data_IF_056696624535
#
_entry.id   IF_056696624535
#
_cell.length_a   1.000
_cell.length_b   1.000
_cell.length_c   1.000
_cell.angle_alpha   90.00
_cell.angle_beta   90.00
_cell.angle_gamma   90.00
#
_symmetry.space_group_name_H-M   'P 1'
#
loop_
_entity.id
_entity.type
_entity.pdbx_description
1 polymer ?
#
# COMPACT_ATOMS: atom_id res chain seq x y z
N UNK A 1 -21.00 -11.36 -26.20
CA UNK A 1 -19.70 -11.12 -25.68
C UNK A 1 -19.67 -12.19 -24.46
N UNK A 2 -18.08 -12.24 -24.56
CA UNK A 2 -17.19 -13.34 -23.55
C UNK A 2 -16.10 -12.51 -23.12
N UNK A 3 -15.89 -13.27 -21.97
CA UNK A 3 -15.01 -13.08 -20.99
C UNK A 3 -13.34 -12.77 -22.15
N UNK A 4 -13.08 -13.36 -22.60
CA UNK A 4 -12.20 -13.30 -24.59
C UNK A 4 -12.49 -12.11 -24.86
N UNK A 5 -13.95 -11.54 -25.48
CA UNK A 5 -13.81 -10.20 -25.98
C UNK A 5 -13.53 -8.99 -25.36
N UNK A 6 -13.67 -9.03 -23.80
CA UNK A 6 -13.27 -8.65 -22.40
C UNK A 6 -12.16 -7.89 -22.27
N UNK A 7 -11.11 -9.11 -22.30
CA UNK A 7 -10.04 -9.12 -22.21
C UNK A 7 -8.85 -8.74 -23.55
N UNK A 8 -9.40 -8.97 -24.62
CA UNK A 8 -9.32 -8.20 -26.41
C UNK A 8 -9.85 -6.76 -26.23
N UNK A 9 -10.52 -6.49 -25.35
CA UNK A 9 -10.98 -5.03 -25.51
C UNK A 9 -10.07 -4.57 -24.62
N UNK A 10 -9.81 -4.67 -23.18
CA UNK A 10 -8.73 -4.10 -22.09
C UNK A 10 -7.40 -3.88 -23.13
N UNK A 11 -6.78 -4.94 -23.62
CA UNK A 11 -5.79 -4.88 -23.92
C UNK A 11 -5.55 -4.37 -24.92
N UNK A 12 -6.62 -3.72 -26.22
CA UNK A 12 -6.59 -2.86 -27.49
C UNK A 12 -6.37 -1.41 -26.65
N UNK A 13 -7.80 -1.03 -25.74
CA UNK A 13 -7.68 -0.06 -24.67
C UNK A 13 -6.33 0.66 -23.90
N UNK A 14 -5.37 -0.50 -23.96
CA UNK A 14 -4.15 -0.07 -23.05
C UNK A 14 -3.47 0.39 -23.56
N UNK A 15 -2.85 -0.57 -25.02
CA UNK A 15 -2.28 -0.37 -26.23
C UNK A 15 -2.64 0.61 -27.33
N UNK A 16 -3.73 1.21 -27.52
CA UNK A 16 -4.20 1.84 -28.41
C UNK A 16 -3.51 1.73 -29.86
N UNK A 17 -3.23 0.36 -29.73
CA UNK A 17 -2.56 -0.37 -31.48
C UNK A 17 -3.48 -1.71 -31.52
N UNK A 18 -4.18 -2.01 -32.29
CA UNK A 18 -4.61 -3.35 -32.58
C UNK A 18 -3.26 -4.40 -32.98
N UNK A 19 -2.26 -4.04 -33.71
CA UNK A 19 -1.73 -4.70 -34.42
C UNK A 19 -0.43 -5.40 -33.07
N UNK A 20 -0.16 -4.53 -32.20
CA UNK A 20 0.83 -4.91 -31.07
C UNK A 20 -0.37 -5.93 -29.98
N UNK A 21 -1.71 -5.20 -29.81
CA UNK A 21 -2.66 -6.23 -29.45
C UNK A 21 -2.68 -7.58 -29.24
N UNK A 22 -2.67 -7.11 -31.03
CA UNK A 22 -2.79 -9.20 -31.32
C UNK A 22 -1.61 -9.87 -31.22
N UNK A 23 -0.41 -9.49 -31.54
CA UNK A 23 0.92 -9.73 -31.37
C UNK A 23 1.02 -10.41 -29.24
N UNK A 24 0.74 -9.26 -28.53
CA UNK A 24 0.57 -9.58 -27.51
C UNK A 24 -0.02 -10.87 -26.79
N UNK A 25 -1.43 -10.76 -27.13
CA UNK A 25 -2.69 -11.92 -27.43
C UNK A 25 -2.25 -13.27 -27.81
N UNK A 26 -1.41 -13.26 -29.03
CA UNK A 26 -0.97 -14.34 -29.35
C UNK A 26 -1.87 -14.94 -30.57
N UNK A 27 -2.88 -13.98 -31.39
CA UNK A 27 -3.48 -14.17 -31.80
C UNK A 27 -3.49 -13.42 -33.13
N UNK A 28 -4.29 -13.48 -34.63
CA UNK A 28 -4.42 -12.85 -36.07
C UNK A 28 -5.15 -11.09 -35.70
N UNK A 29 -4.47 -10.14 -36.10
CA UNK A 29 -5.34 -9.10 -36.09
C UNK A 29 -6.19 -8.92 -36.99
N UNK A 30 -6.49 -9.75 -37.60
CA UNK A 30 -8.15 -9.96 -38.44
C UNK A 30 -8.98 -10.42 -37.41
N UNK A 31 -8.70 -11.51 -36.76
CA UNK A 31 -9.37 -12.40 -35.21
C UNK A 31 -9.80 -11.21 -34.71
N UNK A 32 -9.13 -10.45 -33.85
CA UNK A 32 -8.47 -9.50 -33.29
C UNK A 32 -9.91 -8.33 -33.61
N UNK A 33 -9.28 -7.40 -34.73
CA UNK A 33 -10.95 -6.70 -35.01
C UNK A 33 -11.76 -7.82 -35.52
N UNK A 34 -12.43 -8.58 -35.80
CA UNK A 34 -13.64 -9.38 -35.73
C UNK A 34 -14.04 -9.02 -34.48
N UNK A 35 -13.33 -9.73 -33.24
CA UNK A 35 -13.66 -9.64 -32.19
C UNK A 35 -14.38 -8.30 -31.66
N UNK A 36 -13.57 -7.31 -31.79
CA UNK A 36 -13.45 -5.76 -31.74
C UNK A 36 -15.25 -5.28 -32.00
N UNK A 37 -15.46 -5.46 -33.25
CA UNK A 37 -17.04 -5.24 -33.95
C UNK A 37 -17.60 -6.35 -34.14
N UNK A 38 -17.31 -7.26 -32.75
CA UNK A 38 -19.12 -8.02 -32.51
C UNK A 38 -18.94 -7.44 -31.34
N UNK A 39 -17.84 -7.27 -30.42
CA UNK A 39 -18.31 -6.22 -29.10
C UNK A 39 -18.88 -5.17 -28.73
N UNK A 40 -18.40 -3.90 -30.52
CA UNK A 40 -19.36 -2.81 -30.51
C UNK A 40 -20.95 -3.44 -30.73
N UNK A 41 -20.95 -4.14 -31.86
CA UNK A 41 -22.07 -4.68 -32.30
C UNK A 41 -23.22 -5.14 -31.57
N UNK A 42 -22.74 -5.77 -29.81
CA UNK A 42 -23.27 -6.56 -28.99
C UNK A 42 -23.80 -4.98 -27.86
N UNK A 43 -22.85 -4.09 -27.97
CA UNK A 43 -22.98 -3.43 -27.30
C UNK A 43 -23.72 -1.67 -28.11
N UNK A 44 -24.10 -1.50 -29.20
CA UNK A 44 -24.86 -0.83 -30.32
C UNK A 44 -24.39 0.68 -30.10
N UNK A 45 -22.55 0.87 -29.95
CA UNK A 45 -22.07 1.08 -29.75
C UNK A 45 -20.59 1.28 -30.13
N UNK A 46 -19.93 2.34 -30.75
CA UNK A 46 -18.44 2.02 -31.56
C UNK A 46 -17.79 2.25 -30.06
N UNK A 47 -16.55 1.89 -29.78
CA UNK A 47 -16.08 2.11 -28.67
C UNK A 47 -14.47 2.40 -29.14
N UNK A 48 -14.05 2.44 -30.45
CA UNK A 48 -12.77 2.83 -30.93
C UNK A 48 -13.25 3.62 -32.00
N UNK A 49 -12.26 5.12 -32.48
CA UNK A 49 -12.14 5.49 -33.42
C UNK A 49 -10.58 5.50 -34.04
N UNK A 50 -10.75 5.66 -34.98
CA UNK A 50 -9.20 5.97 -35.83
C UNK A 50 -9.00 7.53 -36.03
N UNK A 51 -7.61 7.58 -35.92
CA UNK A 51 -7.06 8.72 -35.81
C UNK A 51 -5.80 8.73 -36.71
N UNK A 52 -5.73 8.60 -37.72
CA UNK A 52 -5.28 8.39 -38.40
C UNK A 52 -3.98 6.49 -38.80
N UNK A 53 -3.08 7.11 -38.10
CA UNK A 53 -2.54 5.29 -37.95
C UNK A 53 -2.96 4.42 -36.57
N UNK A 54 -3.66 5.89 -35.37
CA UNK A 54 -3.64 5.48 -34.04
C UNK A 54 -5.10 5.14 -33.65
N UNK A 55 -5.29 4.66 -32.82
CA UNK A 55 -7.09 4.46 -32.22
C UNK A 55 -7.08 5.12 -30.93
N UNK A 56 -7.67 5.66 -31.23
CA UNK A 56 -8.55 6.21 -29.60
C UNK A 56 -9.87 5.78 -29.30
N UNK A 57 -9.62 5.58 -28.07
CA UNK A 57 -11.51 5.48 -27.22
C UNK A 57 -12.33 6.50 -27.68
N UNK A 58 -13.40 6.06 -27.70
CA UNK A 58 -14.55 6.68 -27.38
C UNK A 58 -15.03 7.04 -25.98
N UNK A 59 -16.04 8.16 -25.90
CA UNK A 59 -16.40 7.99 -24.14
C UNK A 59 -17.18 7.21 -23.92
N UNK A 60 -17.79 6.26 -25.29
CA UNK A 60 -18.41 4.62 -24.29
C UNK A 60 -17.29 3.74 -23.90
N UNK A 61 -16.18 3.61 -24.56
CA UNK A 61 -14.89 2.72 -24.18
C UNK A 61 -14.47 3.34 -22.83
N UNK A 62 -14.35 4.83 -22.53
CA UNK A 62 -13.80 5.30 -21.46
C UNK A 62 -14.61 4.68 -20.24
N UNK A 63 -15.93 4.87 -20.54
CA UNK A 63 -16.96 4.75 -19.54
C UNK A 63 -17.04 2.92 -19.11
N UNK A 64 -17.11 2.39 -20.13
CA UNK A 64 -16.92 0.37 -20.02
C UNK A 64 -15.98 0.47 -19.62
N UNK A 65 -14.49 0.89 -19.74
CA UNK A 65 -13.10 0.16 -19.14
C UNK A 65 -13.23 -0.34 -17.71
N UNK A 66 -13.80 0.90 -16.82
CA UNK A 66 -13.54 0.06 -15.64
C UNK A 66 -14.52 -0.75 -15.21
N UNK A 67 -15.37 -0.79 -15.68
CA UNK A 67 -16.36 -2.27 -15.60
C UNK A 67 -15.45 -3.23 -15.81
N UNK A 68 -15.22 -3.57 -17.02
CA UNK A 68 -14.66 -4.54 -17.58
C UNK A 68 -13.15 -5.09 -16.66
N UNK A 69 -12.55 -3.91 -16.38
CA UNK A 69 -11.38 -4.39 -15.41
C UNK A 69 -11.99 -4.80 -14.31
N UNK A 70 -12.85 -4.53 -13.70
CA UNK A 70 -13.60 -5.21 -12.23
C UNK A 70 -14.08 -6.26 -12.42
N UNK A 71 -14.92 -6.61 -13.70
CA UNK A 71 -15.34 -7.94 -14.17
C UNK A 71 -14.24 -9.26 -14.43
N UNK A 72 -13.21 -9.21 -15.19
CA UNK A 72 -12.36 -9.42 -15.13
C UNK A 72 -11.25 -10.18 -13.89
N UNK A 73 -11.08 -9.01 -13.14
CA UNK A 73 -10.82 -8.98 -11.73
C UNK A 73 -12.00 -10.16 -10.74
N UNK A 74 -12.96 -9.98 -11.01
CA UNK A 74 -13.88 -10.57 -10.17
C UNK A 74 -13.59 -12.51 -10.66
N UNK A 75 -13.70 -12.53 -11.73
CA UNK A 75 -13.74 -13.75 -12.86
C UNK A 75 -12.48 -14.63 -12.28
N UNK A 76 -11.55 -13.96 -12.55
CA UNK A 76 -9.77 -14.01 -11.87
C UNK A 76 -9.88 -14.40 -10.44
N UNK A 77 -10.72 -13.48 -9.46
CA UNK A 77 -10.30 -13.92 -7.74
C UNK A 77 -11.30 -15.20 -7.86
N UNK A 78 -12.20 -15.41 -8.56
CA UNK A 78 -13.24 -16.80 -8.91
C UNK A 78 -12.36 -17.62 -9.04
N UNK A 79 -11.93 -18.11 -10.20
CA UNK A 79 -11.02 -19.04 -10.40
C UNK A 79 -10.13 -19.24 -9.45
N UNK A 80 -9.17 -18.42 -9.06
CA UNK A 80 -7.89 -18.49 -7.55
C UNK A 80 -8.90 -19.03 -6.42
N UNK A 81 -9.97 -18.80 -5.91
CA UNK A 81 -10.86 -19.25 -4.80
C UNK A 81 -11.07 -20.80 -5.15
N UNK A 82 -11.53 -21.22 -6.06
CA UNK A 82 -12.18 -22.50 -6.85
C UNK A 82 -10.54 -23.39 -6.60
N UNK A 83 -9.26 -22.79 -6.95
CA UNK A 83 -8.45 -23.32 -7.01
C UNK A 83 -8.12 -24.09 -5.99
N UNK A 84 -7.72 -22.82 -4.96
CA UNK A 84 -7.02 -23.35 -3.49
C UNK A 84 -8.29 -23.99 -2.74
N UNK A 85 -9.12 -24.38 -3.66
CA UNK A 85 -9.74 -25.04 -2.41
C UNK A 85 -9.12 -27.00 -3.05
N UNK A 86 -8.99 -26.61 -4.18
CA UNK A 86 -8.55 -28.18 -4.87
C UNK A 86 -7.20 -28.07 -4.58
N UNK A 87 -6.07 -27.81 -4.43
CA UNK A 87 -4.94 -28.19 -3.94
C UNK A 87 -4.46 -28.49 -2.64
N UNK A 88 -4.04 -29.60 -2.21
CA UNK A 88 -2.55 -29.26 -1.05
C UNK A 88 -1.44 -28.47 -1.20
N UNK A 89 -1.92 -27.39 -2.22
CA UNK A 89 -0.54 -26.39 -2.23
C UNK A 89 -0.42 -25.80 -0.71
N UNK A 90 1.14 -25.78 -0.28
CA UNK A 90 1.18 -25.12 1.04
C UNK A 90 0.51 -23.65 0.40
N UNK A 91 -0.18 -22.65 1.26
CA UNK A 91 -0.85 -21.39 0.73
C UNK A 91 0.28 -20.52 0.93
N UNK A 92 0.72 -20.26 -0.41
CA UNK A 92 1.62 -18.90 -0.28
C UNK A 92 0.83 -17.50 -0.43
N UNK A 93 1.65 -16.60 0.26
CA UNK A 93 1.16 -15.27 0.95
C UNK A 93 2.35 -14.49 0.46
N UNK A 94 1.88 -13.54 -0.05
CA UNK A 94 2.89 -12.38 -0.07
C UNK A 94 2.81 -10.97 0.59
N UNK A 95 3.24 -10.41 1.99
CA UNK A 95 2.40 -9.36 2.26
C UNK A 95 3.72 -7.98 1.97
N UNK A 96 3.27 -7.00 1.33
CA UNK A 96 3.85 -5.91 0.91
C UNK A 96 4.19 -5.24 2.42
N UNK A 97 4.82 -4.56 2.75
CA UNK A 97 4.83 -3.87 4.13
C UNK A 97 5.65 -2.40 3.93
N UNK A 98 4.61 -1.51 3.70
CA UNK A 98 4.79 0.11 3.36
C UNK A 98 5.26 0.50 5.29
N UNK A 99 4.69 -0.01 6.08
CA UNK A 99 5.26 0.53 7.46
C UNK A 99 5.64 -0.51 8.24
N UNK A 100 6.14 -0.54 10.07
CA UNK A 100 6.98 -1.19 10.70
C UNK A 100 7.78 -2.09 9.71
N UNK A 101 8.43 -1.34 8.97
CA UNK A 101 10.06 -2.09 8.95
C UNK A 101 10.81 -2.77 10.06
N UNK A 102 10.75 -2.07 11.14
CA UNK A 102 11.66 -2.41 12.53
C UNK A 102 10.53 -3.76 13.11
N UNK A 103 9.20 -3.53 13.28
CA UNK A 103 8.80 -5.11 14.23
C UNK A 103 8.35 -6.04 12.68
N UNK A 104 8.94 -6.20 11.56
CA UNK A 104 8.66 -7.06 10.33
C UNK A 104 9.19 -8.11 11.06
N UNK A 105 10.48 -8.13 11.25
CA UNK A 105 11.35 -9.68 11.93
C UNK A 105 10.71 -10.12 12.64
N UNK A 106 10.08 -9.80 13.92
CA UNK A 106 9.53 -10.47 15.01
C UNK A 106 8.06 -10.95 14.60
N UNK A 107 7.23 -10.03 13.63
CA UNK A 107 6.01 -10.12 13.36
C UNK A 107 6.00 -11.42 12.44
N UNK A 108 7.39 -11.64 11.49
CA UNK A 108 7.14 -12.68 10.44
C UNK A 108 7.61 -13.87 11.66
N UNK A 109 8.42 -14.36 12.86
CA UNK A 109 8.52 -14.91 13.22
C UNK A 109 6.88 -15.30 13.86
N UNK A 110 6.74 -14.69 14.44
CA UNK A 110 4.91 -14.89 15.04
C UNK A 110 4.17 -15.44 13.75
N UNK A 111 4.31 -14.88 12.86
CA UNK A 111 3.35 -15.46 12.04
C UNK A 111 3.96 -17.00 11.22
N UNK A 112 4.89 -17.12 11.43
CA UNK A 112 5.48 -18.77 10.64
C UNK A 112 5.41 -19.38 11.93
N UNK A 113 5.51 -19.20 13.20
CA UNK A 113 5.27 -20.28 14.82
C UNK A 113 3.42 -20.48 14.22
N UNK A 114 2.65 -19.56 14.63
CA UNK A 114 1.40 -19.80 14.09
C UNK A 114 0.98 -20.83 12.82
N UNK A 115 1.45 -20.39 12.05
CA UNK A 115 1.08 -20.83 10.61
C UNK A 115 2.44 -21.65 9.97
N UNK A 116 2.71 -22.63 10.26
CA UNK A 116 3.89 -23.39 9.99
C UNK A 116 3.63 -24.09 8.85
N UNK A 117 2.23 -24.47 8.38
CA UNK A 117 2.06 -24.32 6.74
C UNK A 117 1.69 -23.93 5.58
N UNK A 118 2.21 -22.45 6.07
CA UNK A 118 1.66 -21.17 5.00
C UNK A 118 2.98 -20.62 4.46
N UNK A 119 3.54 -20.27 3.31
CA UNK A 119 4.70 -19.89 2.62
C UNK A 119 4.42 -18.18 2.98
N UNK A 120 5.44 -17.58 3.84
CA UNK A 120 5.14 -16.65 3.64
C UNK A 120 6.63 -16.07 2.87
N UNK A 121 6.11 -15.04 2.29
CA UNK A 121 6.69 -13.64 1.65
C UNK A 121 6.88 -12.48 2.04
N UNK A 122 7.82 -11.91 2.28
CA UNK A 122 7.79 -10.38 2.57
C UNK A 122 8.61 -9.49 1.66
N UNK A 123 7.86 -7.97 1.06
CA UNK A 123 8.41 -7.41 0.65
C UNK A 123 8.15 -5.78 1.11
N UNK A 124 9.18 -5.07 0.85
CA UNK A 124 9.09 -3.75 1.66
C UNK A 124 8.94 -2.38 0.11
N UNK A 125 9.40 -3.09 -0.85
CA UNK A 125 9.65 -2.56 -1.90
C UNK A 125 8.95 -3.37 -3.36
N UNK A 126 8.62 -2.98 -4.24
CA UNK A 126 7.60 -3.15 -5.47
C UNK A 126 6.29 -3.09 -5.67
N UNK A 127 6.16 -2.93 -6.88
CA UNK A 127 4.72 -3.28 -7.59
C UNK A 127 4.31 -5.07 -7.38
N UNK A 128 3.21 -4.96 -6.89
CA UNK A 128 2.50 -6.70 -7.05
C UNK A 128 2.89 -7.03 -8.55
N UNK A 129 3.02 -8.31 -9.39
CA UNK A 129 2.78 -8.52 -10.22
C UNK A 129 1.35 -8.88 -10.77
N UNK A 130 0.75 -7.83 -11.72
CA UNK A 130 -1.11 -8.07 -11.94
C UNK A 130 -0.66 -9.71 -11.79
N UNK A 131 -2.18 -10.32 -11.21
CA UNK A 131 -2.60 -11.45 -11.66
C UNK A 131 -2.00 -13.46 -11.04
N UNK A 132 -1.09 -13.05 -9.66
CA UNK A 132 -0.40 -14.54 -9.73
C UNK A 132 -0.51 -14.38 -8.03
N UNK A 133 -1.01 -13.37 -7.40
CA UNK A 133 -0.58 -13.79 -6.20
C UNK A 133 -1.53 -12.92 -4.93
N UNK A 134 -1.99 -13.64 -4.30
CA UNK A 134 -2.74 -13.33 -2.81
C UNK A 134 -1.74 -12.23 -1.92
N UNK A 135 -2.18 -10.77 -2.48
CA UNK A 135 -1.51 -10.05 -1.74
C UNK A 135 -2.46 -9.37 -1.25
N UNK A 136 -1.47 -9.33 0.13
CA UNK A 136 -1.64 -7.84 1.45
C UNK A 136 -0.60 -7.07 1.34
N UNK A 137 -1.54 -5.65 1.77
CA UNK A 137 -0.44 -4.68 2.33
C UNK A 137 -0.89 -4.69 3.62
N UNK A 138 0.68 -3.97 4.69
CA UNK A 138 0.75 -3.26 5.62
C UNK A 138 0.89 -2.09 5.61
N UNK A 139 -0.07 -0.74 5.72
CA UNK A 139 -0.05 0.01 5.15
C UNK A 139 -1.19 1.13 6.24
N UNK A 140 -0.23 2.44 6.70
CA UNK A 140 -1.03 3.42 7.68
C UNK A 140 -1.81 4.54 5.96
N UNK A 141 -2.30 3.97 4.68
CA UNK A 141 -2.88 4.22 3.95
C UNK A 141 -3.85 3.49 3.39
N UNK A 142 -5.08 3.72 3.00
CA UNK A 142 -6.33 2.95 2.26
C UNK A 142 -6.02 3.06 1.04
N UNK A 143 -5.73 1.85 0.35
CA UNK A 143 -5.57 1.25 -1.06
C UNK A 143 -6.80 1.30 -1.42
N UNK A 144 -6.88 2.30 -2.91
CA UNK A 144 -7.52 2.00 -3.59
C UNK A 144 -8.19 0.83 -4.16
N UNK A 145 -9.55 0.16 -4.37
CA UNK A 145 -9.82 -0.43 -4.65
C UNK A 145 -9.53 -2.11 -3.91
N UNK A 146 -9.54 -1.67 -2.85
CA UNK A 146 -8.92 -3.16 -1.94
C UNK A 146 -9.57 -3.33 -0.53
N UNK A 147 -10.06 -4.08 -0.41
CA UNK A 147 -10.39 -4.34 1.10
C UNK A 147 -9.44 -3.92 2.56
N UNK A 148 -9.85 -2.28 2.61
CA UNK A 148 -9.14 -1.95 3.68
C UNK A 148 -9.61 -2.18 5.20
N UNK A 149 -8.87 -2.92 6.05
CA UNK A 149 -9.48 -3.49 7.72
C UNK A 149 -7.83 -2.00 8.15
N UNK A 150 -9.06 -1.64 9.56
CA UNK A 150 -7.86 -0.98 10.31
C UNK A 150 -7.78 -1.97 11.27
N UNK A 151 -6.01 -2.19 11.74
CA UNK A 151 -5.63 -2.71 12.48
C UNK A 151 -5.44 -2.36 13.72
N UNK A 152 -4.76 -1.05 13.61
CA UNK A 152 -5.02 -0.74 14.58
C UNK A 152 -4.34 1.10 15.11
N UNK A 153 -4.41 1.25 15.73
CA UNK A 153 -4.43 3.51 15.44
C UNK A 153 -3.40 3.29 16.59
N UNK A 154 -2.05 3.77 16.30
CA UNK A 154 -0.66 4.25 17.06
C UNK A 154 -0.27 5.93 17.16
N UNK A 155 0.10 6.87 17.86
CA UNK A 155 0.97 7.93 18.13
C UNK A 155 1.64 7.83 17.72
N UNK A 156 1.81 8.77 17.06
CA UNK A 156 3.19 9.71 16.42
C UNK A 156 4.01 10.58 17.33
N UNK A 157 4.57 10.25 17.93
CA UNK A 157 5.46 10.71 19.31
C UNK A 157 6.79 11.26 18.59
N UNK A 158 7.27 12.48 19.49
CA UNK A 158 8.66 13.17 18.72
C UNK A 158 9.91 12.86 20.12
N UNK A 159 11.23 11.95 18.59
CA UNK A 159 12.09 11.55 19.23
C UNK A 159 13.11 12.81 19.95
N UNK A 160 13.22 12.63 21.08
CA UNK A 160 14.30 13.95 21.28
C UNK A 160 15.31 13.01 22.03
N UNK A 161 17.00 13.89 21.66
CA UNK A 161 17.92 13.48 22.29
C UNK A 161 18.30 12.96 23.60
N UNK A 162 18.54 12.35 24.36
CA UNK A 162 18.41 12.80 25.97
C UNK A 162 19.44 13.61 26.73
N UNK A 163 20.11 14.65 25.42
CA UNK A 163 20.56 15.58 26.18
C UNK A 163 20.52 16.66 25.50
N UNK A 164 19.47 16.98 24.68
CA UNK A 164 18.44 18.18 23.81
C UNK A 164 17.73 18.74 25.86
N UNK A 165 17.29 20.20 25.33
CA UNK A 165 16.75 20.86 26.00
C UNK A 165 15.50 20.42 26.66
N UNK A 166 14.88 19.77 25.40
CA UNK A 166 13.08 19.79 25.65
C UNK A 166 13.25 18.12 25.98
N UNK A 167 14.27 17.07 25.58
CA UNK A 167 13.69 16.16 27.03
C UNK A 167 14.08 16.21 27.74
N UNK A 168 13.83 17.28 28.77
CA UNK A 168 13.13 17.48 30.41
C UNK A 168 12.36 18.05 30.46
N UNK A 169 11.68 18.53 29.36
CA UNK A 169 10.33 19.45 29.78
C UNK A 169 9.22 18.69 30.12
N UNK A 170 8.06 19.28 30.93
CA UNK A 170 7.44 18.29 31.44
C UNK A 170 6.04 18.26 30.10
N UNK A 171 6.24 19.49 29.15
CA UNK A 171 5.62 18.97 27.76
C UNK A 171 6.37 19.44 26.86
N UNK A 172 5.79 19.43 25.59
CA UNK A 172 6.76 19.81 24.38
C UNK A 172 5.40 20.11 23.47
N UNK A 173 5.23 21.27 22.73
CA UNK A 173 4.46 22.41 22.16
C UNK A 173 4.64 22.23 20.76
N UNK A 174 4.26 22.29 19.40
CA UNK A 174 4.14 22.77 18.27
C UNK A 174 5.43 23.93 18.01
N UNK A 175 4.84 25.11 19.22
CA UNK A 175 6.03 26.31 18.84
C UNK A 175 7.45 25.83 19.65
N UNK A 176 7.42 24.84 20.18
CA UNK A 176 9.47 24.73 20.54
C UNK A 176 9.81 24.10 19.26
N UNK A 177 9.02 23.49 18.69
CA UNK A 177 9.91 22.34 17.36
C UNK A 177 10.09 23.42 16.00
N UNK A 178 9.03 24.11 16.01
CA UNK A 178 8.37 24.65 14.57
C UNK A 178 9.81 25.63 14.54
N UNK A 179 10.77 26.32 14.99
CA UNK A 179 12.18 26.40 14.76
C UNK A 179 13.35 26.01 14.83
N UNK A 180 12.77 24.55 15.25
CA UNK A 180 14.20 23.67 15.66
C UNK A 180 14.01 22.74 14.22
N UNK A 181 15.44 22.55 13.21
CA UNK A 181 15.58 22.14 12.20
C UNK A 181 15.46 20.01 12.42
N UNK A 182 14.16 19.38 12.01
CA UNK A 182 13.92 18.68 11.81
C UNK A 182 14.74 17.41 11.49
N UNK A 183 15.09 16.40 11.90
CA UNK A 183 15.21 15.14 10.52
C UNK A 183 13.93 14.24 9.99
N UNK A 184 13.95 14.06 8.77
CA UNK A 184 12.36 13.70 8.36
C UNK A 184 12.77 12.22 7.12
N UNK A 185 11.70 11.70 7.29
CA UNK A 185 11.55 10.87 6.25
C UNK A 185 11.70 11.98 4.54
N UNK A 186 11.74 10.88 3.25
CA UNK A 186 11.54 11.85 2.03
C UNK A 186 9.52 11.83 1.82
N UNK A 187 9.45 13.00 1.43
CA UNK A 187 8.17 13.12 0.76
C UNK A 187 7.41 12.01 0.64
N UNK A 188 8.21 11.09 -0.35
CA UNK A 188 7.31 9.75 -1.08
C UNK A 188 6.92 8.65 0.35
N UNK A 189 7.01 8.47 1.48
CA UNK A 189 7.14 8.38 2.22
C UNK A 189 5.81 7.99 3.26
N UNK A 190 5.20 6.82 3.92
CA UNK A 190 3.76 7.36 3.88
C UNK A 190 3.59 8.13 5.75
N UNK A 191 4.89 7.83 6.20
CA UNK A 191 5.03 8.66 7.65
C UNK A 191 4.99 10.43 7.40
N UNK A 192 5.82 10.45 6.60
CA UNK A 192 6.01 11.62 6.26
C UNK A 192 4.80 12.53 5.37
N UNK A 193 4.15 12.07 4.63
CA UNK A 193 2.89 12.44 4.15
C UNK A 193 2.06 12.61 5.64
N UNK A 194 1.27 11.53 6.12
CA UNK A 194 0.47 11.42 7.57
C UNK A 194 0.64 12.93 8.17
N UNK A 195 2.10 13.63 8.31
CA UNK A 195 2.75 14.16 9.08
C UNK A 195 2.25 15.75 8.32
N UNK A 196 2.80 15.69 7.10
CA UNK A 196 2.53 17.32 6.42
C UNK A 196 1.69 17.13 6.04
N UNK A 197 0.73 16.42 5.82
CA UNK A 197 -1.13 16.71 5.93
C UNK A 197 -1.43 17.03 7.42
N UNK A 198 -1.02 17.30 8.21
CA UNK A 198 -1.91 17.01 9.63
C UNK A 198 -1.35 18.88 10.28
N UNK A 199 -0.21 18.89 9.75
CA UNK A 199 0.27 20.46 9.63
C UNK A 199 0.06 20.87 8.59
N UNK A 200 0.31 21.02 7.16
CA UNK A 200 -0.63 21.67 6.41
C UNK A 200 -2.23 22.05 6.76
N UNK A 201 -3.00 21.20 7.19
CA UNK A 201 -4.57 21.68 7.67
C UNK A 201 -4.31 22.56 8.62
N UNK A 202 -3.64 22.69 9.73
CA UNK A 202 -3.20 23.72 10.37
C UNK A 202 -2.76 25.01 9.54
N UNK A 203 -1.84 24.85 8.50
CA UNK A 203 -1.22 25.90 8.06
C UNK A 203 0.17 26.21 8.60
N UNK A 204 0.96 25.41 9.65
CA UNK A 204 1.77 25.40 10.60
C UNK A 204 3.05 24.63 9.47
N UNK A 205 4.04 25.11 9.18
CA UNK A 205 5.43 25.51 8.56
C UNK A 205 6.26 24.32 9.31
N UNK A 206 7.33 23.48 9.12
CA UNK A 206 7.99 22.87 10.04
C UNK A 206 9.26 23.22 9.17
N UNK A 207 10.47 23.20 9.88
CA UNK A 207 11.70 23.89 9.73
C UNK A 207 12.26 22.00 9.40
N UNK A 208 12.71 22.04 8.33
CA UNK A 208 13.27 20.00 7.56
C UNK A 208 14.92 20.71 7.60
N UNK A 209 15.64 20.17 8.56
CA UNK A 209 17.08 20.76 8.64
C UNK A 209 17.70 18.96 7.59
N UNK A 210 17.42 18.14 7.54
CA UNK A 210 17.74 17.13 6.31
C UNK A 210 16.37 15.94 6.55
N UNK A 211 16.54 15.07 4.78
CA UNK A 211 15.84 13.73 5.16
C UNK A 211 16.32 12.74 4.65
N UNK A 212 15.89 11.74 4.55
CA UNK A 212 16.26 10.41 4.43
C UNK A 212 15.16 9.57 3.65
N UNK A 213 15.25 8.64 2.99
CA UNK A 213 14.23 7.91 2.44
C UNK A 213 14.27 6.53 3.20
N UNK A 214 15.48 6.09 3.71
CA UNK A 214 14.99 4.75 4.74
C UNK A 214 14.88 4.58 6.47
N UNK A 215 13.96 4.66 6.70
CA UNK A 215 13.60 4.77 7.93
C UNK A 215 14.61 4.09 9.08
N UNK A 216 15.49 3.27 8.60
CA UNK A 216 16.55 2.56 9.24
C UNK A 216 17.71 3.65 9.65
N UNK A 217 17.73 4.54 8.33
CA UNK A 217 18.87 5.57 8.55
C UNK A 217 18.53 6.29 9.15
N UNK A 218 17.28 7.04 9.54
CA UNK A 218 16.55 8.01 10.15
C UNK A 218 16.57 7.51 11.64
N UNK A 219 16.58 6.51 11.95
CA UNK A 219 16.54 5.50 13.30
C UNK A 219 17.98 6.07 13.78
N UNK A 220 18.98 5.19 13.04
CA UNK A 220 20.29 5.84 13.28
C UNK A 220 20.60 6.92 13.64
N UNK A 221 20.61 7.77 12.94
CA UNK A 221 20.91 9.71 13.43
C UNK A 221 20.30 9.88 14.48
N UNK A 222 18.60 9.38 14.70
CA UNK A 222 18.32 9.23 15.83
C UNK A 222 19.01 9.00 17.11
N UNK A 223 19.87 7.93 17.39
CA UNK A 223 20.58 7.09 18.25
C UNK A 223 21.71 7.60 18.21
N UNK A 224 22.37 8.20 17.53
CA UNK A 224 23.68 8.95 17.50
C UNK A 224 23.48 10.23 18.08
N UNK A 225 22.42 11.04 18.52
CA UNK A 225 21.50 12.14 18.84
C UNK A 225 22.02 13.44 17.93
N UNK A 226 21.48 12.83 16.64
CA UNK A 226 22.12 14.10 15.20
C UNK A 226 20.91 15.07 15.41
N UNK A 227 19.65 14.74 15.86
CA UNK A 227 18.43 16.06 15.82
C UNK A 227 17.19 15.07 16.32
N UNK A 228 15.54 16.10 16.13
CA UNK A 228 14.73 15.22 16.39
C UNK A 228 13.61 14.66 15.64
N UNK A 229 12.83 13.88 15.52
CA UNK A 229 12.37 13.68 14.75
C UNK A 229 10.67 13.02 15.46
N UNK A 230 9.96 12.76 14.21
CA UNK A 230 8.85 11.91 14.63
C UNK A 230 8.92 10.25 14.56
N UNK A 231 8.46 9.79 15.44
CA UNK A 231 8.79 8.65 15.90
C UNK A 231 6.73 7.52 16.09
N UNK A 232 6.58 6.86 15.16
CA UNK A 232 5.47 6.07 15.37
C UNK A 232 5.88 4.76 16.31
N UNK A 233 5.23 4.83 17.50
CA UNK A 233 5.59 4.34 19.10
C UNK A 233 5.97 2.74 18.74
N UNK A 234 4.39 2.26 18.34
CA UNK A 234 4.41 0.68 17.95
C UNK A 234 4.78 0.39 17.20
N UNK A 235 4.87 0.72 15.77
CA UNK A 235 5.85 0.27 14.67
C UNK A 235 7.33 0.26 14.60
N UNK A 236 7.87 1.18 14.73
CA UNK A 236 9.06 1.49 15.42
C UNK A 236 10.13 0.73 16.54
N UNK A 237 9.13 0.36 17.48
CA UNK A 237 9.68 -0.73 18.93
C UNK A 237 9.91 0.53 19.60
N UNK A 238 9.76 1.32 19.92
CA UNK A 238 10.65 2.06 21.10
C UNK A 238 11.32 1.04 22.29
N UNK A 239 12.54 1.71 22.36
CA UNK A 239 13.28 0.77 23.59
C UNK A 239 13.42 1.99 24.49
N UNK A 240 13.26 1.70 25.55
CA UNK A 240 13.44 2.52 26.87
C UNK A 240 14.90 2.90 26.98
N UNK A 241 16.12 2.19 27.15
CA UNK A 241 17.15 2.13 26.74
C UNK A 241 17.75 2.92 25.95
N UNK A 242 16.42 3.46 24.62
CA UNK A 242 17.24 4.27 23.59
C UNK A 242 18.02 5.29 24.11
N UNK A 243 18.81 5.89 23.16
CA UNK A 243 19.48 7.63 23.88
C UNK A 243 18.63 8.83 23.50
N UNK A 244 17.42 8.48 23.23
CA UNK A 244 16.62 9.73 23.12
C UNK A 244 15.18 8.95 23.91
N UNK A 245 14.25 10.16 23.85
CA UNK A 245 13.18 9.85 24.99
C UNK A 245 12.79 9.94 23.90
N UNK A 246 10.65 9.76 24.48
CA UNK A 246 9.80 9.91 23.18
C UNK A 246 8.25 11.20 23.93
N UNK A 247 8.11 12.10 23.32
CA UNK A 247 7.47 12.74 24.01
C UNK A 247 6.42 13.25 23.25
N UNK A 248 4.97 13.27 23.47
CA UNK A 248 3.98 13.60 22.69
C UNK A 248 3.98 15.57 22.80
N UNK A 249 3.24 15.91 21.68
CA UNK A 249 3.15 17.73 21.06
C UNK A 249 1.61 17.53 22.14
N UNK A 250 1.52 18.08 23.49
CA UNK A 250 0.73 18.08 24.12
C UNK A 250 -0.56 19.22 23.05
N UNK A 251 0.05 20.00 22.41
CA UNK A 251 -0.88 21.15 21.61
C UNK A 251 -0.89 20.32 20.27
N UNK A 252 -1.21 19.37 19.83
CA UNK A 252 -0.99 18.92 18.46
C UNK A 252 -0.63 17.46 18.82
N UNK A 253 -1.28 16.21 19.18
CA UNK A 253 -0.87 15.06 19.31
C UNK A 253 -1.28 14.55 17.84
N UNK A 254 -0.44 13.42 17.19
CA UNK A 254 -0.62 13.26 16.19
C UNK A 254 -0.76 11.46 16.09
N UNK A 255 -1.81 10.36 15.46
CA UNK A 255 -1.48 9.53 15.28
C UNK A 255 -1.75 9.22 13.80
N UNK A 256 -2.10 7.63 13.49
CA UNK A 256 -1.92 6.97 12.43
C UNK A 256 -2.87 5.75 12.62
N UNK A 257 -3.64 5.33 11.67
CA UNK A 257 -3.91 4.42 11.36
C UNK A 257 -3.58 3.21 10.38
N UNK A 258 -3.36 1.73 10.82
CA UNK A 258 -2.42 0.89 10.76
C UNK A 258 -3.56 0.34 9.78
N UNK A 259 -3.74 -0.02 8.05
CA UNK A 259 -4.51 -0.82 7.18
C UNK A 259 -3.89 -2.03 7.43
N UNK A 260 -4.74 -3.12 7.29
CA UNK A 260 -4.07 -4.53 6.44
C UNK A 260 -5.47 -4.01 5.01
N UNK A 261 -4.91 -3.65 4.02
CA UNK A 261 -4.77 -3.89 2.84
C UNK A 261 -5.07 -5.33 1.64
N UNK A 262 -6.34 -6.09 1.12
CA UNK A 262 -5.92 -7.20 0.51
C UNK A 262 -6.52 -6.87 -0.65
N UNK A 263 -6.60 -8.12 -1.71
CA UNK A 263 -7.45 -8.15 -2.72
C UNK A 263 -8.60 -9.11 -2.62
N UNK A 264 -9.08 -9.38 -1.30
CA UNK A 264 -9.93 -10.72 -1.11
C UNK A 264 -10.93 -10.08 -0.59
N UNK A 265 -12.37 -10.31 -0.90
CA UNK A 265 -13.43 -9.76 -0.32
C UNK A 265 -13.40 -9.93 1.45
N UNK A 266 -14.56 -8.92 2.43
CA UNK A 266 -14.62 -8.68 3.60
C UNK A 266 -15.19 -9.80 4.03
N UNK A 267 -14.35 -10.76 4.78
CA UNK A 267 -14.38 -12.24 5.97
C UNK A 267 -13.97 -12.76 5.01
N UNK A 268 -12.56 -13.01 4.20
CA UNK A 268 -12.46 -14.03 3.48
C UNK A 268 -11.13 -14.52 4.79
N UNK A 269 -11.16 -16.24 4.85
CA UNK A 269 -10.11 -16.76 6.12
C UNK A 269 -9.19 -16.61 6.19
N UNK A 270 -8.30 -16.01 5.05
CA UNK A 270 -6.64 -15.56 5.02
C UNK A 270 -6.72 -14.18 5.65
N UNK A 271 -7.88 -13.28 5.09
CA UNK A 271 -7.85 -11.88 5.06
C UNK A 271 -7.79 -11.97 7.01
N UNK A 272 -8.77 -12.32 7.30
CA UNK A 272 -9.09 -12.60 8.42
C UNK A 272 -8.00 -13.31 9.75
N UNK A 273 -7.43 -14.41 9.63
CA UNK A 273 -5.88 -14.85 9.55
C UNK A 273 -4.81 -13.62 10.03
N UNK A 274 -4.71 -13.23 9.11
CA UNK A 274 -3.76 -12.51 9.16
C UNK A 274 -3.85 -11.08 9.72
N UNK A 275 -5.41 -10.66 9.49
CA UNK A 275 -5.64 -9.71 10.54
C UNK A 275 -5.75 -9.73 12.16
N UNK A 276 -6.07 -10.81 12.45
CA UNK A 276 -5.90 -11.46 13.70
C UNK A 276 -4.64 -11.30 14.12
N UNK A 277 -4.00 -12.40 13.56
CA UNK A 277 -2.47 -11.93 14.26
C UNK A 277 -1.57 -10.58 14.02
N UNK A 278 -2.04 -9.99 13.47
CA UNK A 278 -1.31 -8.32 13.39
C UNK A 278 -1.61 -7.73 14.80
N UNK A 279 -2.91 -8.03 14.74
CA UNK A 279 -3.49 -7.01 15.83
C UNK A 279 -3.12 -7.66 17.57
N UNK A 280 -3.19 -8.82 17.78
CA UNK A 280 -2.60 -9.61 18.65
C UNK A 280 -0.86 -9.41 18.59
N UNK A 281 -0.28 -9.27 17.58
CA UNK A 281 1.00 -8.96 17.59
C UNK A 281 1.38 -7.73 18.29
N UNK A 282 0.36 -6.60 17.64
CA UNK A 282 0.54 -5.50 18.42
C UNK A 282 -0.11 -4.58 19.37
N UNK A 283 -0.98 -5.55 20.36
CA UNK A 283 -1.48 -5.26 21.58
C UNK A 283 -0.81 -6.13 22.73
N UNK A 284 -0.17 -6.38 22.12
CA UNK A 284 1.04 -7.24 23.35
C UNK A 284 2.51 -6.42 23.43
N UNK A 285 2.38 -4.99 22.76
CA UNK A 285 3.80 -4.23 22.84
C UNK A 285 2.93 -3.32 23.62
#
# INVERSE_FOLDING_TARGET
>A
MNLDHLRYFKKVAESKNITQSAQELYISQPALSRAMKHLESELGVPLFYHTGRHIELTMYAEEFYPYVCQTLKAYDQGLSAVQALNEEIIPSITIYSEVASVSLPNLVGTFVEKHPDIQLSIKQHGTPEAHKEQIFYITSEPKNGLTNLPIFTEPIMLAIPKHHPLANQPAVTVADIQPLPLIMLATNSPLRRTIDEAFEAKKIALTIGSTTDDPATLRSLINQGLGITFFPQLTWAYDQHAPFVLRELEDFPLNRTIYLSSSFTKGHPMTTMIAKTLKEFFQKK
#
